data_IF_649248907705
#
_entry.id   IF_649248907705
#
_cell.length_a   1.000
_cell.length_b   1.000
_cell.length_c   1.000
_cell.angle_alpha   90.00
_cell.angle_beta   90.00
_cell.angle_gamma   90.00
#
_symmetry.space_group_name_H-M   'P 1'
#
loop_
_entity.id
_entity.type
_entity.pdbx_description
1 polymer ?
#
# COMPACT_ATOMS: atom_id res chain seq x y z
N UNK A 1 -4.36 15.02 9.76
CA UNK A 1 -5.21 15.10 8.76
C UNK A 1 -5.07 14.14 7.54
N UNK A 2 -6.02 13.38 6.95
CA UNK A 2 -5.70 12.99 5.51
C UNK A 2 -5.35 13.82 4.64
N UNK A 3 -4.02 14.21 3.87
CA UNK A 3 -3.74 14.30 2.94
C UNK A 3 -3.73 14.37 1.51
N UNK A 4 -4.61 12.59 1.17
CA UNK A 4 -5.27 12.26 0.28
C UNK A 4 -6.63 11.75 0.56
N UNK A 5 -7.52 11.58 -0.44
CA UNK A 5 -8.35 10.76 -0.40
C UNK A 5 -8.54 9.85 -1.80
N UNK A 6 -8.73 8.51 -1.67
CA UNK A 6 -9.08 7.61 -2.68
C UNK A 6 -10.48 6.63 -3.29
N UNK A 7 -10.97 6.59 -4.42
CA UNK A 7 -12.18 5.22 -4.32
C UNK A 7 -11.51 4.45 -5.06
N UNK A 8 -12.01 3.14 -4.45
CA UNK A 8 -11.20 1.48 -4.51
C UNK A 8 -11.38 1.60 -5.96
N UNK A 9 -10.87 0.12 -6.36
CA UNK A 9 -10.04 -0.25 -8.01
C UNK A 9 -9.67 -1.11 -7.60
N UNK A 10 -9.08 -1.33 -9.39
CA UNK A 10 -8.26 -2.84 -9.91
C UNK A 10 -6.73 -2.13 -9.26
N UNK A 11 -6.18 -1.02 -9.30
CA UNK A 11 -4.75 -0.90 -9.34
C UNK A 11 -4.36 -0.80 -8.14
N UNK A 12 -3.02 -0.70 -7.84
CA UNK A 12 -2.39 -0.43 -6.36
C UNK A 12 -1.87 0.84 -6.34
N UNK A 13 -2.12 1.76 -5.31
CA UNK A 13 -2.00 2.70 -4.98
C UNK A 13 -0.90 2.93 -3.38
N UNK A 14 0.12 3.22 -3.51
CA UNK A 14 0.90 3.26 -2.39
C UNK A 14 0.99 4.50 -1.90
N UNK A 15 0.69 5.26 -0.59
CA UNK A 15 0.95 6.76 -0.36
C UNK A 15 2.29 6.51 0.46
N UNK A 16 3.44 7.03 0.20
CA UNK A 16 4.34 7.84 1.63
C UNK A 16 4.00 8.71 2.31
N UNK A 17 5.13 9.35 2.84
CA UNK A 17 5.15 10.72 2.91
C UNK A 17 6.11 11.88 2.19
N UNK A 18 6.77 10.99 1.35
CA UNK A 18 7.54 11.81 -0.07
C UNK A 18 7.00 11.52 -1.63
N UNK A 19 6.22 10.53 -1.61
CA UNK A 19 5.89 10.09 -3.00
C UNK A 19 4.30 9.14 -2.86
N UNK A 20 3.60 9.25 -3.93
CA UNK A 20 2.56 8.46 -4.20
C UNK A 20 3.00 7.20 -5.28
N UNK A 21 2.61 6.60 -5.22
CA UNK A 21 3.09 5.34 -6.65
C UNK A 21 1.63 4.92 -6.73
N UNK A 22 1.05 5.16 -8.05
CA UNK A 22 0.21 4.10 -8.64
C UNK A 22 0.69 2.82 -9.65
N UNK A 23 0.16 1.46 -9.80
CA UNK A 23 0.46 0.41 -10.75
C UNK A 23 -0.75 -0.39 -10.75
N UNK A 24 -0.97 -1.27 -12.08
CA UNK A 24 -1.59 -2.05 -12.44
C UNK A 24 -1.58 -3.24 -11.59
N UNK A 25 -2.94 -3.49 -11.03
CA UNK A 25 -3.04 -5.02 -10.09
C UNK A 25 -2.24 -6.20 -10.77
N UNK A 26 -1.63 -5.99 -12.50
CA UNK A 26 -1.13 -7.41 -12.66
C UNK A 26 0.66 -7.06 -11.87
N UNK A 27 1.43 -5.97 -11.61
CA UNK A 27 2.03 -5.49 -10.73
C UNK A 27 2.13 -6.03 -9.53
N UNK A 28 1.69 -6.68 -9.01
CA UNK A 28 1.42 -6.94 -7.53
C UNK A 28 2.74 -7.42 -6.16
N UNK A 29 3.47 -8.32 -7.23
CA UNK A 29 4.76 -8.57 -6.90
C UNK A 29 5.53 -7.18 -6.46
N UNK A 30 5.81 -6.43 -7.62
CA UNK A 30 6.38 -5.05 -7.50
C UNK A 30 5.85 -3.73 -6.61
N UNK A 31 5.21 -3.99 -6.60
CA UNK A 31 4.24 -3.26 -5.19
C UNK A 31 4.45 -3.79 -3.63
N UNK A 32 4.68 -4.86 -3.77
CA UNK A 32 4.92 -6.06 -2.25
C UNK A 32 6.93 -5.23 -2.33
N UNK A 33 7.53 -5.51 -2.84
CA UNK A 33 8.83 -4.63 -2.80
C UNK A 33 9.02 -3.52 -2.77
N UNK A 34 8.14 -2.05 -3.37
CA UNK A 34 8.52 -0.82 -3.41
C UNK A 34 7.68 -0.58 -2.15
N UNK A 35 6.38 -1.34 -1.37
CA UNK A 35 6.07 -0.37 -0.34
C UNK A 35 6.63 -0.04 0.48
N UNK A 36 7.43 -1.22 1.78
CA UNK A 36 8.34 -0.83 2.40
C UNK A 36 9.18 0.04 2.13
N UNK A 37 10.02 0.60 0.97
CA UNK A 37 10.96 1.67 1.16
C UNK A 37 10.22 2.98 0.79
N UNK A 38 8.93 2.99 0.33
CA UNK A 38 7.90 4.11 0.13
C UNK A 38 7.93 4.30 1.68
N UNK A 39 7.55 3.40 2.52
CA UNK A 39 6.75 3.67 3.98
C UNK A 39 7.82 4.34 4.82
N UNK A 40 9.51 3.38 4.31
CA UNK A 40 10.33 4.71 4.52
C UNK A 40 11.34 5.84 4.16
N UNK A 41 10.28 6.58 3.51
CA UNK A 41 10.28 7.63 3.00
C UNK A 41 11.35 7.71 1.84
N UNK A 42 11.39 6.55 0.86
CA UNK A 42 11.73 6.98 -0.21
C UNK A 42 11.47 8.04 -1.16
N UNK A 43 11.88 8.88 -1.83
CA UNK A 43 11.35 10.15 -2.17
C UNK A 43 11.35 9.34 -4.18
N UNK A 44 11.10 10.19 -4.92
CA UNK A 44 10.73 10.40 -6.05
C UNK A 44 11.36 9.48 -7.15
N UNK A 45 12.96 9.95 -6.70
CA UNK A 45 14.09 9.56 -8.41
C UNK A 45 14.12 8.19 -7.45
N UNK A 46 14.03 7.88 -6.26
CA UNK A 46 14.80 6.64 -6.09
C UNK A 46 13.37 5.61 -6.33
N UNK A 47 12.16 5.96 -6.01
CA UNK A 47 11.13 5.09 -6.71
C UNK A 47 11.56 4.72 -8.28
N UNK A 48 11.80 5.77 -8.84
CA UNK A 48 11.66 5.76 -10.38
C UNK A 48 13.00 5.18 -10.91
N UNK A 49 14.21 5.10 -10.15
CA UNK A 49 15.32 4.15 -10.84
C UNK A 49 14.35 2.63 -10.07
N UNK A 50 14.14 1.91 -9.82
CA UNK A 50 13.93 0.74 -8.39
C UNK A 50 12.55 0.23 -10.31
N UNK A 51 11.87 1.40 -10.76
CA UNK A 51 10.66 0.78 -11.73
C UNK A 51 11.93 0.76 -12.48
N UNK A 52 12.68 1.29 -13.01
CA UNK A 52 13.59 1.32 -14.10
C UNK A 52 14.06 -0.08 -14.31
N UNK A 53 15.07 -0.54 -13.48
CA UNK A 53 15.58 -1.49 -12.89
C UNK A 53 15.34 -2.24 -13.40
N UNK A 54 13.49 -2.86 -13.54
CA UNK A 54 13.35 -4.17 -14.02
C UNK A 54 12.68 -4.36 -15.67
N UNK A 55 12.80 -2.97 -15.68
CA UNK A 55 12.42 -2.58 -17.52
C UNK A 55 11.09 -2.04 -17.36
N UNK A 56 10.98 -0.67 -18.53
CA UNK A 56 9.95 -0.20 -18.39
C UNK A 56 8.82 -1.09 -19.67
N UNK A 57 9.66 -1.78 -20.91
CA UNK A 57 9.09 -2.51 -21.61
C UNK A 57 8.17 -3.61 -20.53
N UNK A 58 8.08 -3.87 -19.75
CA UNK A 58 7.00 -4.89 -19.22
C UNK A 58 6.04 -4.04 -18.58
N UNK A 59 6.38 -3.07 -18.52
CA UNK A 59 5.47 -2.10 -16.89
C UNK A 59 4.13 -1.41 -18.00
N UNK A 60 2.70 -2.06 -17.62
CA UNK A 60 1.75 -1.71 -18.78
C UNK A 60 1.54 -0.31 -18.34
N UNK A 61 1.70 0.34 -17.13
CA UNK A 61 1.17 1.39 -16.76
C UNK A 61 1.56 1.84 -15.35
N UNK A 62 1.87 2.66 -15.14
CA UNK A 62 2.37 3.83 -13.61
C UNK A 62 1.40 5.11 -13.45
N UNK A 63 1.68 5.44 -12.44
CA UNK A 63 1.51 7.14 -12.08
C UNK A 63 2.47 7.00 -11.06
N UNK A 64 3.77 8.47 -10.75
CA UNK A 64 4.37 8.48 -10.01
C UNK A 64 4.05 9.93 -9.35
N UNK A 65 4.32 10.68 -8.41
CA UNK A 65 4.12 12.09 -7.73
C UNK A 65 4.71 12.10 -6.83
N UNK A 66 5.56 13.07 -7.14
CA UNK A 66 6.21 13.41 -5.75
C UNK A 66 5.73 14.01 -4.71
N UNK A 67 5.82 14.34 -3.14
CA UNK A 67 5.32 14.93 -2.18
C UNK A 67 6.03 15.95 -1.22
N UNK A 68 7.24 16.45 -1.79
CA UNK A 68 7.93 16.55 -0.71
C UNK A 68 7.88 18.55 -0.69
N UNK A 69 8.67 19.30 -0.20
CA UNK A 69 8.55 20.27 -0.47
C UNK A 69 8.80 21.64 -1.58
N UNK A 70 9.15 20.62 -2.75
CA UNK A 70 9.87 21.28 -3.98
C UNK A 70 8.33 21.22 -5.14
N UNK A 71 8.72 21.32 -6.04
CA UNK A 71 8.13 21.41 -7.55
C UNK A 71 7.47 19.83 -7.38
N UNK A 72 6.17 20.03 -7.61
CA UNK A 72 5.39 18.53 -7.67
C UNK A 72 5.95 17.95 -9.20
N UNK A 73 7.23 16.88 -9.14
CA UNK A 73 6.64 16.17 -10.36
C UNK A 73 5.58 14.65 -10.77
N UNK A 74 5.70 14.77 -11.86
CA UNK A 74 4.45 13.81 -11.86
C UNK A 74 4.80 13.43 -13.31
N UNK A 75 4.91 11.54 -13.28
CA UNK A 75 4.53 10.66 -14.49
C UNK A 75 3.74 10.07 -14.91
N UNK A 76 3.37 9.81 -15.40
CA UNK A 76 2.25 8.88 -16.15
C UNK A 76 2.08 8.54 -17.31
N UNK A 77 1.88 7.13 -17.58
CA UNK A 77 1.93 5.76 -18.62
C UNK A 77 1.05 4.99 -18.49
N UNK A 78 0.34 4.70 -19.34
CA UNK A 78 -0.85 3.80 -19.34
C UNK A 78 -1.94 3.99 -19.41
N UNK A 79 -3.28 3.61 -19.09
CA UNK A 79 -4.67 4.22 -18.95
C UNK A 79 -4.99 4.54 -17.81
N UNK A 80 -3.90 5.57 -17.58
CA UNK A 80 -4.21 6.99 -16.50
C UNK A 80 -4.62 8.28 -17.53
N UNK A 81 -5.08 8.76 -16.63
CA UNK A 81 -5.34 10.50 -16.56
C UNK A 81 -4.53 11.37 -15.50
N UNK A 82 -3.94 12.39 -15.16
CA UNK A 82 -4.17 13.10 -14.63
C UNK A 82 -4.40 14.67 -14.52
N UNK A 83 -5.34 14.82 -13.75
CA UNK A 83 -5.92 16.52 -13.77
C UNK A 83 -5.49 17.55 -12.65
N UNK A 84 -5.64 18.83 -12.60
CA UNK A 84 -5.83 19.39 -11.03
C UNK A 84 -5.07 20.98 -11.88
N UNK A 85 -4.82 21.66 -10.75
CA UNK A 85 -4.72 22.91 -10.67
C UNK A 85 -3.28 23.28 -10.07
N UNK A 86 -2.03 23.67 -10.92
CA UNK A 86 -1.20 24.20 -10.63
C UNK A 86 -0.71 26.16 -11.06
N UNK A 87 -0.09 26.63 -10.13
CA UNK A 87 -0.06 28.51 -10.48
C UNK A 87 -1.17 29.08 -11.25
N UNK A 88 -2.36 28.56 -10.61
CA UNK A 88 -3.85 29.32 -11.43
C UNK A 88 -4.10 28.78 -12.29
N UNK A 89 -3.51 27.64 -13.39
CA UNK A 89 -3.94 27.44 -14.81
C UNK A 89 -4.59 25.66 -14.44
N UNK A 90 -5.12 25.39 -15.15
CA UNK A 90 -5.69 23.68 -15.48
C UNK A 90 -4.02 22.84 -15.92
N UNK A 91 -4.22 21.96 -15.12
CA UNK A 91 -3.24 20.33 -16.03
C UNK A 91 -3.97 19.51 -16.56
N UNK A 92 -3.76 19.06 -17.07
CA UNK A 92 -4.50 17.70 -17.76
C UNK A 92 -2.49 16.89 -18.65
N UNK A 93 -2.78 15.58 -17.72
CA UNK A 93 -1.66 14.58 -18.29
C UNK A 93 -1.95 13.42 -18.66
N UNK A 94 -2.24 13.33 -20.33
CA UNK A 94 -2.78 12.01 -20.37
C UNK A 94 -1.78 10.54 -20.97
N UNK A 95 -1.78 10.02 -19.93
CA UNK A 95 -0.74 8.49 -20.02
C UNK A 95 -0.67 7.32 -20.94
N UNK A 96 -1.69 7.73 -21.63
CA UNK A 96 -2.09 6.38 -22.54
C UNK A 96 -1.43 6.52 -24.07
N UNK A 97 -1.25 7.47 -24.80
CA UNK A 97 -0.37 7.02 -26.00
C UNK A 97 0.77 7.48 -25.68
N UNK A 98 1.47 7.23 -24.41
CA UNK A 98 3.27 7.29 -24.20
C UNK A 98 3.87 6.38 -24.60
N UNK A 99 4.80 6.03 -25.60
CA UNK A 99 5.58 5.72 -25.06
C UNK A 99 6.76 4.72 -24.05
N UNK A 100 7.57 6.02 -23.41
CA UNK A 100 7.94 5.59 -22.69
C UNK A 100 6.99 6.11 -20.97
N UNK A 101 6.56 7.71 -21.15
CA UNK A 101 5.78 8.06 -20.19
C UNK A 101 5.64 9.81 -20.42
N UNK A 102 4.62 10.44 -20.08
CA UNK A 102 4.54 12.02 -19.88
C UNK A 102 5.09 12.58 -19.13
N UNK A 103 6.34 13.32 -18.90
CA UNK A 103 6.28 13.68 -17.18
C UNK A 103 6.22 15.38 -17.29
N UNK A 104 5.60 15.92 -16.67
CA UNK A 104 5.78 17.38 -15.82
C UNK A 104 5.97 17.42 -14.42
N UNK A 105 6.49 18.57 -13.97
CA UNK A 105 7.00 19.47 -12.80
C UNK A 105 6.26 20.60 -12.82
N UNK A 106 5.08 20.95 -12.03
CA UNK A 106 4.85 21.43 -11.94
C UNK A 106 4.71 22.23 -10.33
N UNK A 107 4.81 23.74 -10.26
CA UNK A 107 5.00 24.54 -9.36
C UNK A 107 3.87 25.20 -8.47
N UNK A 108 3.70 25.71 -7.38
CA UNK A 108 2.78 25.94 -6.74
C UNK A 108 1.26 24.97 -6.84
N UNK A 109 1.24 23.52 -6.37
CA UNK A 109 -0.17 22.83 -6.92
C UNK A 109 -1.02 22.89 -5.82
N UNK A 110 -1.92 23.28 -6.19
CA UNK A 110 -3.40 23.31 -5.37
C UNK A 110 -4.28 21.75 -5.34
N UNK A 111 -4.10 21.60 -6.63
CA UNK A 111 -4.94 19.80 -6.82
C UNK A 111 -4.41 19.07 -7.77
N UNK A 112 -4.67 17.46 -7.73
CA UNK A 112 -4.22 16.75 -8.37
C UNK A 112 -5.02 15.59 -8.10
N UNK A 113 -5.65 15.23 -9.44
CA UNK A 113 -6.66 13.88 -9.42
C UNK A 113 -6.09 12.96 -10.39
N UNK A 114 -5.94 11.67 -10.23
CA UNK A 114 -5.22 10.52 -10.52
C UNK A 114 -6.33 9.81 -11.11
N UNK A 115 -6.59 9.84 -11.83
CA UNK A 115 -7.87 8.71 -12.63
C UNK A 115 -7.16 7.59 -13.47
N UNK A 116 -7.69 6.17 -12.89
CA UNK A 116 -7.40 5.08 -14.01
C UNK A 116 -8.58 4.65 -14.99
N UNK A 117 -8.65 4.80 -16.05
CA UNK A 117 -9.32 5.02 -17.17
C UNK A 117 -9.69 3.53 -17.17
N UNK A 118 -8.56 2.56 -17.60
CA UNK A 118 -9.30 1.14 -17.91
C UNK A 118 -8.40 0.04 -16.23
N UNK A 119 -9.46 0.48 -15.25
CA UNK A 119 -9.19 -0.46 -14.40
C UNK A 119 -9.66 -1.90 -14.39
N UNK A 120 -10.58 -2.34 -15.23
CA UNK A 120 -10.55 -3.55 -15.76
C UNK A 120 -11.37 -4.35 -14.43
N UNK A 121 -12.14 -3.25 -13.49
CA UNK A 121 -13.38 -4.32 -12.66
C UNK A 121 -14.17 -4.14 -13.57
N UNK A 122 -14.81 -5.79 -12.97
CA UNK A 122 -16.27 -5.32 -13.19
C UNK A 122 -17.72 -5.26 -12.49
N UNK A 123 -16.40 -5.19 -11.13
CA UNK A 123 -17.41 -4.85 -9.82
C UNK A 123 -17.74 -3.55 -9.40
N UNK A 124 -19.04 -2.83 -9.20
CA UNK A 124 -19.08 -2.11 -8.86
C UNK A 124 -18.31 -1.29 -7.85
N UNK A 125 -17.58 -0.50 -8.64
CA UNK A 125 -16.74 0.38 -7.86
C UNK A 125 -17.41 1.08 -7.00
N UNK A 126 -17.01 1.20 -5.34
CA UNK A 126 -17.75 2.29 -4.24
C UNK A 126 -17.22 3.97 -5.04
N UNK A 127 -18.68 4.62 -5.23
CA UNK A 127 -18.29 6.27 -5.51
C UNK A 127 -17.59 6.84 -4.34
N UNK A 128 -17.17 6.06 -3.43
CA UNK A 128 -16.98 6.71 -1.97
C UNK A 128 -15.45 6.97 -1.49
N UNK A 129 -15.47 8.73 -1.70
CA UNK A 129 -14.33 9.02 -1.07
C UNK A 129 -13.71 8.64 0.02
N UNK A 130 -12.69 7.45 0.65
CA UNK A 130 -12.19 7.17 1.47
C UNK A 130 -10.23 8.09 1.99
N UNK A 131 -10.64 8.33 3.04
CA UNK A 131 -9.42 9.64 4.05
C UNK A 131 -8.58 8.42 4.04
N UNK A 132 -7.03 8.41 3.39
CA UNK A 132 -5.52 8.09 3.81
C UNK A 132 -4.54 9.39 3.83
N UNK A 133 -3.68 8.90 4.47
CA UNK A 133 -2.65 9.68 5.09
C UNK A 133 -1.50 9.15 4.25
N UNK A 134 -1.38 7.58 4.84
CA UNK A 134 0.06 6.65 4.21
C UNK A 134 -0.79 5.34 4.31
N UNK A 135 0.06 4.21 3.63
CA UNK A 135 -0.10 3.16 3.28
C UNK A 135 -0.65 2.39 1.97
N UNK A 136 -1.09 1.23 1.39
CA UNK A 136 -1.03 0.50 0.32
C UNK A 136 -2.52 -0.09 0.66
N UNK A 137 -3.13 0.90 -0.53
CA UNK A 137 -4.66 0.27 -0.98
C UNK A 137 -4.83 -0.05 -2.48
N UNK A 138 -6.40 -0.63 -3.02
CA UNK A 138 -6.46 -0.84 -4.17
C UNK A 138 -7.55 0.68 -4.77
N UNK A 139 -7.03 1.42 -5.90
CA UNK A 139 -7.74 2.63 -6.36
C UNK A 139 -8.27 2.58 -7.84
N UNK A 140 -9.27 3.26 -7.77
CA UNK A 140 -9.67 3.52 -9.37
C UNK A 140 -9.15 5.30 -9.63
N UNK A 141 -9.04 6.05 -8.22
CA UNK A 141 -8.91 7.55 -8.26
C UNK A 141 -8.51 7.54 -7.07
N UNK A 142 -7.65 8.89 -7.20
CA UNK A 142 -6.71 9.33 -5.89
C UNK A 142 -6.77 10.77 -6.29
N UNK A 143 -7.33 11.69 -4.95
CA UNK A 143 -7.15 12.90 -5.00
C UNK A 143 -6.69 13.23 -3.47
N UNK A 144 -6.09 14.48 -4.01
CA UNK A 144 -4.72 15.61 -3.51
C UNK A 144 -5.24 17.08 -3.51
N UNK A 145 -5.37 17.83 -2.64
CA UNK A 145 -5.50 17.02 -1.23
C UNK A 145 -6.72 16.31 -1.21
N UNK A 146 -7.48 15.37 -0.15
CA UNK A 146 -8.49 14.68 0.04
C UNK A 146 -9.54 15.62 -0.29
N UNK A 147 -10.45 14.98 -0.73
CA UNK A 147 -11.97 15.40 -1.00
C UNK A 147 -12.98 14.92 0.17
N UNK A 148 -13.19 15.91 1.08
CA UNK A 148 -14.00 15.52 2.29
C UNK A 148 -14.71 14.91 2.25
N UNK A 149 -15.67 13.33 2.00
CA UNK A 149 -16.07 12.96 2.33
C UNK A 149 -17.90 13.81 2.79
N UNK A 150 -18.23 14.05 2.21
CA UNK A 150 -20.01 14.56 2.95
C UNK A 150 -20.71 13.64 3.60
N UNK A 151 -20.17 13.89 5.21
CA UNK A 151 -20.50 13.03 5.99
C UNK A 151 -21.66 13.00 6.57
N UNK A 152 -22.55 13.02 5.40
CA UNK A 152 -24.25 13.47 5.75
C UNK A 152 -25.06 11.79 5.02
N UNK A 153 -24.29 10.93 5.11
CA UNK A 153 -24.81 9.29 4.73
C UNK A 153 -25.17 9.03 6.44
N UNK A 154 -24.50 9.18 7.79
CA UNK A 154 -24.74 8.17 8.28
C UNK A 154 -24.95 9.46 9.77
N UNK A 155 -26.05 10.13 9.57
CA UNK A 155 -26.78 10.80 10.92
C UNK A 155 -28.57 9.58 10.17
N UNK A 156 -28.18 8.42 10.53
CA UNK A 156 -29.33 7.99 10.86
C UNK A 156 -29.78 8.19 12.37
N UNK A 157 -30.70 9.27 11.91
CA UNK A 157 -31.86 9.51 13.22
C UNK A 157 -31.98 8.55 14.27
N UNK A 158 -31.30 7.92 15.22
CA UNK A 158 -31.73 7.22 16.23
C UNK A 158 -32.88 8.07 16.84
N UNK A 159 -34.17 7.86 16.14
CA UNK A 159 -35.17 8.46 17.00
C UNK A 159 -35.01 8.35 18.86
N UNK A 160 -35.79 8.55 19.68
CA UNK A 160 -35.44 8.51 21.23
C UNK A 160 -35.79 6.81 20.85
N UNK A 161 -34.91 6.08 21.52
CA UNK A 161 -35.72 4.64 21.44
C UNK A 161 -36.50 4.58 22.92
N UNK A 162 -37.61 3.93 23.30
CA UNK A 162 -38.70 4.32 24.63
C UNK A 162 -37.88 3.23 25.95
N UNK A 163 -37.55 4.24 26.48
CA UNK A 163 -37.11 3.07 27.56
C UNK A 163 -37.91 1.80 28.27
N UNK A 164 -37.01 0.49 28.18
CA UNK A 164 -37.44 -0.36 28.38
C UNK A 164 -37.14 -0.56 30.24
N UNK A 165 -38.30 -0.67 30.42
CA UNK A 165 -38.11 -0.29 32.83
C UNK A 165 -37.43 -2.10 32.15
N UNK A 166 -36.45 -2.14 32.69
CA UNK A 166 -35.57 -3.29 33.34
C UNK A 166 -36.49 -3.58 34.86
N UNK A 167 -37.26 -4.63 34.82
CA UNK A 167 -37.18 -5.18 36.35
C UNK A 167 -36.11 -5.44 37.30
N UNK A 168 -36.82 -5.26 38.11
CA UNK A 168 -35.06 -4.82 39.10
C UNK A 168 -34.87 -6.50 39.49
N UNK A 169 -33.69 -6.56 39.89
CA UNK A 169 -33.24 -7.91 40.55
C UNK A 169 -33.15 -8.35 41.63
N UNK A 170 -34.15 -8.97 42.10
CA UNK A 170 -34.07 -9.78 43.51
C UNK A 170 -33.86 -11.58 43.37
N UNK A 171 -32.70 -11.89 44.18
CA UNK A 171 -32.37 -13.07 44.50
C UNK A 171 -30.81 -13.09 43.87
N UNK A 172 -30.48 -13.19 45.11
CA UNK A 172 -28.99 -14.24 45.49
C UNK A 172 -29.34 -15.58 45.60
N UNK A 173 -29.15 -16.19 45.29
CA UNK A 173 -28.27 -18.04 45.21
C UNK A 173 -27.65 -18.65 44.70
N UNK A 174 -25.92 -18.99 44.94
CA UNK A 174 -25.15 -19.95 44.90
C UNK A 174 -24.56 -20.60 43.67
N UNK A 175 -23.18 -20.02 43.96
CA UNK A 175 -22.28 -20.03 43.00
C UNK A 175 -22.18 -21.79 43.35
N UNK A 176 -22.13 -22.36 42.12
CA UNK A 176 -20.72 -23.89 41.71
C UNK A 176 -19.78 -23.71 41.82
N UNK A 177 -18.70 -23.93 42.31
CA UNK A 177 -17.39 -23.83 42.09
C UNK A 177 -16.99 -25.19 41.48
N UNK A 178 -16.73 -25.40 39.75
CA UNK A 178 -15.95 -26.46 39.59
C UNK A 178 -14.50 -26.41 40.07
N UNK A 179 -14.32 -27.47 40.49
CA UNK A 179 -13.25 -27.96 40.84
C UNK A 179 -12.16 -27.64 40.20
N UNK A 180 -10.89 -27.42 40.55
CA UNK A 180 -10.07 -27.27 39.45
C UNK A 180 -9.40 -28.47 38.73
N UNK A 181 -9.50 -28.74 37.44
CA UNK A 181 -8.50 -30.40 37.00
C UNK A 181 -7.24 -30.02 37.35
N UNK A 182 -6.20 -31.27 37.37
CA UNK A 182 -4.92 -31.37 37.62
C UNK A 182 -3.90 -30.54 36.25
N UNK A 183 -2.92 -29.23 36.88
CA UNK A 183 -1.95 -28.59 36.35
C UNK A 183 -1.05 -29.41 35.43
N UNK A 184 -0.67 -29.04 34.05
CA UNK A 184 -0.24 -29.37 32.97
C UNK A 184 1.12 -30.31 33.43
N UNK A 185 1.18 -31.15 32.92
CA UNK A 185 2.84 -31.85 33.29
C UNK A 185 3.65 -31.22 32.30
N UNK A 186 5.04 -30.36 32.45
CA UNK A 186 5.76 -30.22 32.27
C UNK A 186 6.55 -31.34 31.11
N UNK A 187 6.52 -30.92 30.17
CA UNK A 187 6.90 -31.76 29.29
C UNK A 187 9.07 -32.05 28.97
N UNK A 188 9.72 -32.77 29.26
CA UNK A 188 10.97 -32.73 29.63
C UNK A 188 11.80 -31.76 28.65
N UNK A 189 12.63 -30.81 28.66
CA UNK A 189 13.73 -30.35 27.85
C UNK A 189 14.10 -32.04 27.13
N UNK A 190 13.99 -32.02 25.81
CA UNK A 190 15.25 -32.21 25.10
C UNK A 190 16.57 -32.28 25.25
N UNK A 191 17.33 -32.28 26.57
CA UNK A 191 18.55 -32.21 26.38
C UNK A 191 19.49 -32.31 25.57
N UNK A 192 20.10 -31.49 25.23
CA UNK A 192 21.51 -31.32 23.91
C UNK A 192 22.35 -32.46 23.91
N UNK A 193 22.67 -32.84 22.95
CA UNK A 193 23.75 -33.89 22.33
C UNK A 193 24.60 -32.81 21.29
N UNK A 194 25.77 -32.66 21.72
CA UNK A 194 26.61 -32.14 20.64
C UNK A 194 27.40 -33.78 20.60
N UNK A 195 27.24 -33.85 19.13
CA UNK A 195 28.10 -34.96 18.39
C UNK A 195 29.11 -34.38 17.29
N UNK A 196 30.18 -34.05 17.60
CA UNK A 196 31.56 -33.79 16.84
C UNK A 196 31.15 -34.20 15.45
N UNK A 197 31.87 -33.40 13.96
CA UNK A 197 31.72 -33.80 12.86
C UNK A 197 33.13 -32.99 12.46
N UNK A 198 33.78 -32.55 12.91
CA UNK A 198 35.43 -31.91 12.69
C UNK A 198 35.69 -33.50 12.05
N UNK A 199 36.07 -33.29 10.72
CA UNK A 199 36.95 -34.58 10.27
C UNK A 199 37.76 -33.54 8.81
N UNK A 200 38.53 -32.99 9.36
CA UNK A 200 39.98 -32.62 8.85
C UNK A 200 40.65 -33.71 7.73
N UNK A 201 40.44 -33.88 6.81
CA UNK A 201 41.61 -34.74 6.21
C UNK A 201 41.56 -33.98 5.06
N UNK A 202 42.93 -32.94 4.98
CA UNK A 202 43.22 -33.01 3.33
C UNK A 202 43.46 -34.21 2.35
N UNK A 203 43.81 -33.57 0.99
CA UNK A 203 44.52 -34.35 -0.04
C UNK A 203 44.98 -32.94 -1.10
N UNK A 204 46.13 -32.33 -0.64
CA UNK A 204 47.01 -32.03 -1.74
C UNK A 204 47.30 -32.98 -2.68
N UNK A 205 47.56 -32.11 -3.88
CA UNK A 205 48.34 -32.29 -4.89
C UNK A 205 47.98 -33.57 -5.77
N UNK A 206 48.32 -33.17 -7.48
CA UNK A 206 49.44 -33.64 -7.97
C UNK A 206 49.03 -32.89 -10.11
N UNK A 207 50.03 -31.50 -10.17
CA UNK A 207 50.89 -31.86 -10.59
C UNK A 207 50.95 -31.96 -11.88
N UNK A 208 50.80 -30.74 -12.90
CA UNK A 208 52.08 -30.72 -14.14
C UNK A 208 52.25 -31.67 -15.02
N UNK A 209 51.47 -31.39 -16.63
CA UNK A 209 52.36 -31.50 -17.63
C UNK A 209 51.39 -31.33 -18.70
N UNK A 210 52.02 -30.31 -19.38
CA UNK A 210 53.06 -30.05 -20.35
C UNK A 210 52.77 -31.07 -22.00
N UNK A 211 52.57 -30.21 -22.54
CA UNK A 211 52.49 -30.29 -24.33
C UNK A 211 51.59 -31.43 -25.29
N UNK A 212 51.69 -30.85 -26.49
CA UNK A 212 52.78 -30.66 -27.35
C UNK A 212 52.23 -29.25 -28.09
#
# INVERSE_FOLDING_TARGET
MPTSSYRTGAWFAVFGSATTLLLPGSEKARVADLWSRIDDGAGFDEVLDVLLQSGLGALPGFVLVSGDDGPTKVLARGPVQVTGSADGEQVSIDGRDALTWVERTLDDVESLALVVLDDGSTEDTDDVDLPIVDGLVRVSRVDQPAVAADADASSGTAGPAPAAVLPSAEGLASEPEPEAGPEPEPVPESEASPLDGESDTANMGTREDAGP
#
